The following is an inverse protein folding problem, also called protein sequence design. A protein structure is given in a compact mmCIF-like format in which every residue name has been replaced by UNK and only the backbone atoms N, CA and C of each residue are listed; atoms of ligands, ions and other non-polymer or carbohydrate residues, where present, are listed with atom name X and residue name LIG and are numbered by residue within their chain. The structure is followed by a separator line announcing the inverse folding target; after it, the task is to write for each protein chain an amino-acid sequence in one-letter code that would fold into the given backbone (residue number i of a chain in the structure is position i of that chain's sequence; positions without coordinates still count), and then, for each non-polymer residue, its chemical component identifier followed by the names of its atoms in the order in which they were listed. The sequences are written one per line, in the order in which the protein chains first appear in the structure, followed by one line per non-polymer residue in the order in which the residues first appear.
data_IF_931153540342
#
_entry.id   IF_931153540342
#
_cell.length_a   1.000
_cell.length_b   1.000
_cell.length_c   1.000
_cell.angle_alpha   90.00
_cell.angle_beta   90.00
_cell.angle_gamma   90.00
#
_symmetry.space_group_name_H-M   'P 1'
#
loop_
_entity.id
_entity.type
_entity.pdbx_description
1 polymer ?
#
# COMPACT_ATOMS: atom_id res chain seq x y z
N UNK A 1 -8.81 59.54 12.30
CA UNK A 1 -7.82 59.59 11.08
C UNK A 1 -6.65 59.23 11.71
N UNK A 2 -6.09 58.79 10.89
CA UNK A 2 -4.77 57.76 10.89
C UNK A 2 -3.63 57.76 9.92
N UNK A 3 -2.60 57.89 9.86
CA UNK A 3 -1.48 57.84 9.19
C UNK A 3 -0.70 56.28 8.51
N UNK A 4 -0.73 55.97 7.78
CA UNK A 4 -0.02 54.95 7.47
C UNK A 4 1.17 55.15 6.61
N UNK A 5 1.85 54.43 7.18
CA UNK A 5 3.54 53.88 6.77
C UNK A 5 3.56 52.85 6.06
N UNK A 6 3.47 53.20 4.24
CA UNK A 6 3.47 51.37 3.49
C UNK A 6 4.48 50.78 3.55
N UNK A 7 6.20 51.25 4.51
CA UNK A 7 6.73 50.89 4.00
C UNK A 7 7.21 49.58 5.82
N UNK A 8 6.75 50.05 6.45
CA UNK A 8 6.87 48.98 7.79
C UNK A 8 5.52 48.63 8.16
N UNK A 9 4.45 49.09 7.16
CA UNK A 9 3.33 48.66 7.62
C UNK A 9 2.46 49.16 8.70
N UNK A 10 3.06 50.62 9.78
CA UNK A 10 2.93 50.47 10.85
C UNK A 10 1.89 52.05 10.75
N UNK A 11 0.87 52.10 11.56
CA UNK A 11 -0.30 53.00 11.46
C UNK A 11 -0.34 53.88 12.99
N UNK A 12 0.09 55.00 12.29
CA UNK A 12 0.36 56.04 13.65
C UNK A 12 -0.80 57.25 13.66
N UNK A 13 -0.89 57.62 15.08
CA UNK A 13 -2.11 58.79 15.02
C UNK A 13 -3.30 58.13 15.41
N UNK A 14 -3.58 56.94 15.09
CA UNK A 14 -5.09 56.02 15.39
C UNK A 14 -6.01 57.04 15.95
N UNK A 15 -6.99 57.45 15.90
CA UNK A 15 -7.97 57.89 16.88
C UNK A 15 -9.37 57.49 16.51
N UNK A 16 -9.62 56.46 17.50
CA UNK A 16 -11.07 56.72 17.37
C UNK A 16 -12.05 57.69 17.97
N UNK A 17 -13.15 57.77 17.34
CA UNK A 17 -14.58 58.59 17.98
C UNK A 17 -14.89 58.26 18.77
N UNK A 18 -15.07 56.90 19.49
CA UNK A 18 -15.16 56.63 20.66
C UNK A 18 -14.12 55.97 21.01
N UNK A 19 -14.58 55.40 22.39
CA UNK A 19 -12.87 54.37 22.83
C UNK A 19 -13.66 52.85 22.64
N UNK A 20 -12.84 51.89 22.20
CA UNK A 20 -12.82 50.73 21.60
C UNK A 20 -13.01 49.78 22.99
N UNK A 21 -14.15 49.02 23.43
CA UNK A 21 -14.15 48.44 24.56
C UNK A 21 -12.95 47.45 24.81
N UNK A 22 -12.68 46.97 25.79
CA UNK A 22 -11.96 46.00 26.87
C UNK A 22 -11.99 44.75 25.92
N UNK A 23 -10.97 44.10 25.17
CA UNK A 23 -11.59 42.85 24.36
C UNK A 23 -11.88 42.66 22.73
N UNK A 24 -12.15 44.20 22.46
CA UNK A 24 -12.48 44.11 20.97
C UNK A 24 -10.73 44.22 20.09
N UNK A 25 -11.16 43.33 19.30
CA UNK A 25 -9.96 43.38 17.86
C UNK A 25 -10.06 44.29 16.75
N UNK A 26 -9.40 45.69 16.50
CA UNK A 26 -9.30 46.31 15.71
C UNK A 26 -8.78 45.51 14.42
N UNK A 27 -9.65 45.79 13.45
CA UNK A 27 -9.64 45.03 12.31
C UNK A 27 -9.54 46.38 10.98
N UNK A 28 -8.56 46.49 10.66
CA UNK A 28 -8.42 47.03 9.01
C UNK A 28 -8.21 46.39 7.92
N UNK A 29 -8.94 46.62 6.52
CA UNK A 29 -8.47 46.52 5.45
C UNK A 29 -8.19 47.28 4.49
N UNK A 30 -7.42 47.37 4.25
CA UNK A 30 -6.19 47.84 2.88
C UNK A 30 -5.58 47.43 1.53
N UNK A 31 -5.33 47.78 0.79
CA UNK A 31 -4.86 47.71 -0.11
C UNK A 31 -3.01 47.73 0.02
N UNK A 32 -2.65 46.83 -0.63
CA UNK A 32 -0.96 47.55 -1.00
C UNK A 32 -1.00 47.03 -1.99
N UNK A 33 0.62 47.80 -2.25
CA UNK A 33 1.38 47.71 -3.81
C UNK A 33 2.11 46.40 -3.70
N UNK A 34 1.61 45.31 -4.82
CA UNK A 34 2.18 44.44 -5.08
C UNK A 34 3.41 44.76 -5.88
N UNK A 35 3.91 45.58 -6.58
CA UNK A 35 4.97 45.53 -7.26
C UNK A 35 6.07 46.51 -6.33
N UNK A 36 5.77 46.91 -5.55
CA UNK A 36 6.94 47.73 -4.44
C UNK A 36 7.06 46.59 -3.92
N UNK A 37 6.04 45.24 -3.55
CA UNK A 37 6.53 44.71 -2.16
C UNK A 37 7.90 43.73 -2.87
N UNK A 38 8.82 44.15 -2.05
CA UNK A 38 9.75 43.15 -1.91
C UNK A 38 9.78 41.79 -1.34
N UNK A 39 9.18 41.76 -0.06
CA UNK A 39 8.27 40.47 0.85
C UNK A 39 7.94 39.42 -0.39
N UNK A 40 8.86 38.62 -1.27
CA UNK A 40 8.28 38.07 -2.12
C UNK A 40 8.83 36.53 -1.48
N UNK A 41 7.49 36.00 -1.42
CA UNK A 41 8.07 34.03 -0.38
C UNK A 41 8.85 33.46 -1.75
N UNK A 42 10.14 33.29 -1.08
CA UNK A 42 10.74 32.00 -2.10
C UNK A 42 10.71 30.95 -1.49
N UNK A 43 10.29 29.85 -3.00
CA UNK A 43 10.39 28.52 -2.94
C UNK A 43 11.74 27.93 -2.67
N UNK A 44 12.01 27.31 -2.19
CA UNK A 44 13.72 26.15 -2.02
C UNK A 44 13.22 25.02 -2.48
N UNK A 45 14.16 24.44 -3.04
CA UNK A 45 13.79 22.76 -3.24
C UNK A 45 15.32 22.55 -2.93
N UNK A 46 15.45 21.32 -1.58
CA UNK A 46 16.36 20.87 -0.98
C UNK A 46 16.41 19.41 -1.78
N UNK A 47 17.44 19.12 -1.33
CA UNK A 47 17.35 18.02 -1.86
C UNK A 47 18.41 16.76 -0.91
N UNK A 48 17.77 16.11 -0.40
CA UNK A 48 18.54 14.78 0.63
C UNK A 48 18.55 13.57 0.31
N UNK A 49 20.07 13.37 -0.27
CA UNK A 49 20.92 12.19 -0.40
C UNK A 49 20.65 10.97 1.00
N UNK A 50 19.99 9.97 0.83
CA UNK A 50 20.33 9.10 1.92
C UNK A 50 20.64 8.17 1.61
N UNK A 51 21.80 6.87 1.81
CA UNK A 51 22.71 6.61 1.84
C UNK A 51 21.83 5.14 2.18
N UNK A 52 21.59 3.88 1.36
CA UNK A 52 21.08 2.85 1.27
C UNK A 52 21.97 1.71 0.72
N UNK A 53 22.12 0.83 2.29
CA UNK A 53 23.37 -0.43 1.95
C UNK A 53 21.84 -1.70 1.89
N UNK A 54 23.05 -2.57 0.45
CA UNK A 54 22.55 -3.67 -0.11
C UNK A 54 22.49 -4.87 0.61
N UNK A 55 21.64 -5.40 1.22
CA UNK A 55 21.64 -6.66 1.68
C UNK A 55 21.77 -7.92 0.75
N UNK A 56 21.97 -9.33 0.84
CA UNK A 56 22.41 -10.13 0.16
C UNK A 56 21.52 -11.62 1.16
N UNK A 57 20.71 -12.19 -0.05
CA UNK A 57 19.96 -13.28 0.26
C UNK A 57 20.28 -14.61 -0.24
N UNK A 58 20.71 -15.67 0.05
CA UNK A 58 21.33 -16.59 -0.81
C UNK A 58 20.44 -17.91 -0.19
N UNK A 59 19.87 -19.17 -1.64
CA UNK A 59 19.70 -20.22 -0.79
C UNK A 59 20.39 -20.94 -1.94
N UNK A 60 20.07 -22.48 -1.58
CA UNK A 60 20.50 -23.53 -2.59
C UNK A 60 19.40 -24.72 -2.23
N UNK A 61 19.50 -25.19 -3.35
CA UNK A 61 18.98 -26.67 -3.70
C UNK A 61 20.31 -27.90 -3.92
N UNK A 62 19.90 -28.89 -3.11
CA UNK A 62 20.62 -30.11 -3.23
C UNK A 62 19.61 -31.41 -3.45
N UNK A 63 20.15 -32.25 -4.43
CA UNK A 63 19.33 -33.30 -5.11
C UNK A 63 20.48 -34.78 -4.88
N UNK A 64 19.85 -35.84 -5.04
CA UNK A 64 20.70 -36.77 -5.21
C UNK A 64 20.25 -37.26 -6.70
N UNK A 65 21.83 -37.94 -7.15
CA UNK A 65 21.36 -38.75 -8.94
C UNK A 65 20.53 -39.08 -9.24
N UNK A 66 20.03 -40.46 -7.76
CA UNK A 66 19.07 -41.38 -7.83
C UNK A 66 17.79 -40.74 -8.04
N UNK A 67 17.33 -39.56 -7.03
CA UNK A 67 16.49 -38.94 -7.56
C UNK A 67 15.89 -38.22 -8.52
N UNK A 68 16.77 -37.53 -9.22
CA UNK A 68 16.40 -37.40 -10.61
C UNK A 68 16.27 -38.08 -11.46
N UNK A 69 16.73 -39.54 -11.56
CA UNK A 69 16.89 -40.34 -12.23
C UNK A 69 15.92 -41.02 -12.41
N UNK A 70 15.05 -40.66 -11.20
CA UNK A 70 13.62 -41.10 -10.88
C UNK A 70 12.55 -40.31 -11.05
N UNK A 71 12.71 -39.23 -10.95
CA UNK A 71 11.85 -38.16 -11.05
C UNK A 71 11.60 -38.51 -13.11
N UNK A 72 12.48 -38.15 -13.50
CA UNK A 72 12.37 -38.20 -15.26
C UNK A 72 12.15 -39.62 -15.28
N UNK A 73 12.18 -40.72 -15.22
CA UNK A 73 12.01 -41.89 -15.19
C UNK A 73 10.85 -42.20 -15.31
N UNK A 74 9.81 -41.69 -13.88
CA UNK A 74 8.41 -42.37 -13.31
C UNK A 74 7.85 -41.16 -13.67
N UNK A 75 7.92 -39.69 -13.50
CA UNK A 75 6.92 -38.78 -13.89
C UNK A 75 7.57 -38.11 -15.07
N UNK A 76 8.67 -38.06 -16.03
CA UNK A 76 8.98 -37.44 -17.00
C UNK A 76 9.59 -35.41 -16.57
N UNK A 77 9.74 -35.58 -15.06
CA UNK A 77 9.87 -33.93 -14.82
C UNK A 77 11.64 -33.98 -14.48
N UNK A 78 12.13 -32.79 -14.97
CA UNK A 78 13.44 -32.27 -14.31
C UNK A 78 13.09 -31.88 -13.40
N UNK A 79 14.30 -32.86 -12.38
CA UNK A 79 14.67 -32.54 -11.11
C UNK A 79 15.14 -30.70 -11.09
N UNK A 80 15.85 -30.43 -11.59
CA UNK A 80 16.62 -29.52 -11.75
C UNK A 80 15.84 -28.08 -12.12
N UNK A 81 15.33 -28.37 -13.01
CA UNK A 81 13.71 -27.28 -13.11
C UNK A 81 13.04 -27.25 -12.82
N UNK A 82 12.64 -28.10 -11.76
CA UNK A 82 11.53 -27.64 -10.80
C UNK A 82 11.71 -27.55 -9.28
N UNK A 83 13.06 -27.90 -8.54
CA UNK A 83 14.04 -27.19 -7.53
C UNK A 83 14.38 -25.77 -7.80
N UNK A 84 14.45 -24.96 -9.31
CA UNK A 84 15.02 -24.28 -9.36
C UNK A 84 13.38 -22.94 -9.66
N UNK A 85 12.77 -23.68 -10.10
CA UNK A 85 11.14 -23.03 -10.02
C UNK A 85 10.89 -22.79 -8.35
N UNK A 86 10.89 -23.81 -7.62
CA UNK A 86 10.59 -23.61 -6.36
C UNK A 86 11.30 -22.69 -5.21
N UNK A 87 12.56 -22.78 -5.63
CA UNK A 87 13.20 -21.93 -4.86
C UNK A 87 13.74 -20.08 -5.24
N UNK A 88 13.05 -20.22 -6.75
CA UNK A 88 13.13 -19.03 -6.66
C UNK A 88 11.61 -18.61 -6.40
N UNK A 89 10.63 -19.29 -6.45
CA UNK A 89 9.40 -18.78 -5.76
C UNK A 89 9.54 -18.68 -4.29
N UNK A 90 10.11 -19.51 -3.18
CA UNK A 90 10.27 -19.16 -2.09
C UNK A 90 10.97 -17.94 -2.28
N UNK A 91 12.37 -17.25 -2.53
CA UNK A 91 12.71 -16.24 -2.46
C UNK A 91 11.81 -15.11 -2.64
N UNK A 92 10.85 -14.86 -3.64
CA UNK A 92 10.06 -14.09 -4.33
C UNK A 92 9.04 -13.84 -2.86
N UNK A 93 8.40 -15.06 -2.21
CA UNK A 93 7.42 -14.92 -1.10
C UNK A 93 8.33 -14.33 -0.16
N UNK A 94 9.31 -14.47 0.45
CA UNK A 94 10.39 -14.44 1.66
C UNK A 94 10.60 -12.57 1.26
N UNK A 95 10.65 -12.14 0.48
CA UNK A 95 11.12 -11.04 -0.19
C UNK A 95 9.86 -10.20 0.00
N UNK A 96 8.67 -10.62 -0.18
CA UNK A 96 7.40 -9.94 0.17
C UNK A 96 6.96 -9.61 1.37
N UNK A 97 7.75 -10.87 2.11
CA UNK A 97 6.58 -10.78 3.34
C UNK A 97 8.00 -9.81 4.17
N UNK A 98 9.13 -9.45 3.95
CA UNK A 98 10.17 -8.94 4.39
C UNK A 98 9.38 -7.14 4.34
N UNK A 99 9.11 -7.27 3.46
CA UNK A 99 8.62 -5.61 2.67
C UNK A 99 7.36 -5.08 3.51
N UNK A 100 6.55 -6.23 3.53
CA UNK A 100 5.17 -6.25 4.08
C UNK A 100 5.41 -5.91 5.60
N UNK A 101 6.53 -6.87 6.13
CA UNK A 101 6.63 -6.28 7.59
C UNK A 101 7.19 -5.45 7.87
N UNK A 102 8.23 -4.44 7.51
CA UNK A 102 8.62 -3.00 7.27
C UNK A 102 7.56 -2.00 7.27
N UNK A 103 6.59 -2.20 6.00
CA UNK A 103 5.51 -1.51 5.82
C UNK A 103 4.40 -1.39 7.34
N UNK A 104 4.36 -3.12 7.71
CA UNK A 104 3.49 -3.05 8.69
C UNK A 104 4.00 -2.06 9.89
N UNK A 105 5.11 -2.16 10.25
CA UNK A 105 5.75 -1.19 11.43
C UNK A 105 6.10 0.00 11.04
N UNK A 106 6.43 0.69 9.74
CA UNK A 106 5.62 2.39 9.46
C UNK A 106 4.51 2.16 9.78
N UNK A 107 3.43 1.67 9.37
CA UNK A 107 2.35 2.14 9.82
C UNK A 107 1.71 2.26 11.56
N UNK A 108 2.78 2.32 11.94
CA UNK A 108 2.05 2.32 13.43
C UNK A 108 1.78 3.96 13.91
N UNK A 109 2.37 4.76 13.11
CA UNK A 109 1.69 6.53 13.24
C UNK A 109 0.09 6.70 13.43
N UNK A 110 -0.41 5.35 12.27
CA UNK A 110 -1.95 5.44 11.89
C UNK A 110 -2.15 4.54 12.51
N UNK A 111 -2.61 4.00 13.37
CA UNK A 111 -3.90 3.04 13.92
C UNK A 111 -5.25 3.39 14.37
N UNK A 112 -6.12 2.45 13.59
CA UNK A 112 -7.46 2.55 14.28
C UNK A 112 -7.90 1.19 14.70
N UNK A 113 -8.87 0.83 15.33
CA UNK A 113 -9.19 -0.28 16.00
C UNK A 113 -10.70 -0.69 15.57
N UNK A 114 -11.11 -1.92 15.34
CA UNK A 114 -12.17 -2.53 14.64
C UNK A 114 -12.44 -3.64 15.20
N UNK A 115 -14.21 -3.57 16.55
CA UNK A 115 -14.08 -4.97 16.93
C UNK A 115 -15.19 -5.70 15.83
N UNK A 116 -14.94 -6.94 15.69
CA UNK A 116 -15.65 -8.14 15.22
C UNK A 116 -17.01 -8.34 15.60
N UNK A 117 -16.91 -8.12 16.79
CA UNK A 117 -18.20 -9.01 17.80
C UNK A 117 -19.05 -8.16 17.58
N UNK A 118 -20.42 -8.85 17.09
CA UNK A 118 -21.51 -8.64 16.52
C UNK A 118 -22.37 -7.53 17.69
N UNK A 119 -22.86 -6.54 17.91
CA UNK A 119 -23.43 -6.38 18.70
C UNK A 119 -24.83 -6.72 18.63
N UNK A 120 -25.80 -7.15 20.14
CA UNK A 120 -27.32 -7.65 19.90
C UNK A 120 -27.86 -6.37 19.12
N UNK A 121 -28.68 -6.91 18.18
CA UNK A 121 -29.70 -6.38 17.68
C UNK A 121 -29.09 -5.58 16.15
N UNK A 122 -27.98 -6.07 15.84
CA UNK A 122 -27.69 -5.57 14.56
C UNK A 122 -27.20 -7.06 13.33
N UNK A 123 -27.39 -6.93 12.33
CA UNK A 123 -27.06 -7.32 11.37
C UNK A 123 -25.72 -7.67 11.31
N UNK A 124 -25.07 -8.80 10.72
CA UNK A 124 -23.28 -9.14 11.11
C UNK A 124 -22.91 -8.58 9.80
N UNK A 125 -23.65 -8.43 8.58
CA UNK A 125 -23.19 -7.60 7.13
C UNK A 125 -23.20 -5.92 7.91
N UNK A 126 -24.12 -5.62 8.19
CA UNK A 126 -24.30 -4.16 8.62
C UNK A 126 -23.17 -3.68 9.46
N UNK A 127 -22.73 -4.63 10.34
CA UNK A 127 -21.68 -4.82 11.26
C UNK A 127 -20.41 -4.35 10.61
N UNK A 128 -20.07 -5.51 9.63
CA UNK A 128 -18.78 -5.56 8.87
C UNK A 128 -18.79 -4.62 7.56
N UNK A 129 -19.79 -3.81 7.08
CA UNK A 129 -20.01 -3.03 6.83
C UNK A 129 -18.98 -1.71 7.53
N UNK A 130 -19.20 -0.75 8.51
CA UNK A 130 -18.62 -0.34 8.85
C UNK A 130 -17.26 -0.63 9.26
N UNK A 131 -16.41 -1.57 9.20
CA UNK A 131 -15.30 -1.51 8.51
C UNK A 131 -14.86 -0.67 7.95
N UNK A 132 -15.36 -0.36 7.07
CA UNK A 132 -15.21 0.46 5.59
C UNK A 132 -15.24 1.70 6.07
N UNK A 133 -15.93 1.90 7.11
CA UNK A 133 -15.67 3.39 8.15
C UNK A 133 -14.62 3.53 8.92
N UNK A 134 -13.74 2.56 9.27
CA UNK A 134 -12.30 2.51 10.06
C UNK A 134 -11.63 2.57 8.78
N UNK A 135 -11.41 2.08 7.58
CA UNK A 135 -10.60 2.24 6.39
C UNK A 135 -10.71 3.33 5.88
N UNK A 136 -11.40 3.75 5.81
CA UNK A 136 -11.92 5.46 5.04
C UNK A 136 -11.14 6.44 6.20
N UNK A 137 -11.65 6.27 7.76
CA UNK A 137 -10.86 7.07 8.64
C UNK A 137 -9.32 6.95 8.47
N UNK A 138 -8.65 5.72 8.17
CA UNK A 138 -7.21 6.15 8.49
C UNK A 138 -6.82 6.25 6.70
N UNK A 139 -7.68 5.94 5.72
CA UNK A 139 -6.80 6.50 4.40
C UNK A 139 -7.14 8.09 4.26
N UNK A 140 -8.03 8.75 5.20
CA UNK A 140 -8.05 10.10 5.34
C UNK A 140 -7.03 10.74 5.83
N UNK A 141 -6.60 10.45 6.94
CA UNK A 141 -5.81 10.58 8.05
C UNK A 141 -4.75 10.52 6.94
N UNK A 142 -3.94 9.50 6.41
CA UNK A 142 -3.12 9.51 5.42
C UNK A 142 -2.97 10.88 4.15
N UNK A 143 -4.15 10.65 3.36
CA UNK A 143 -4.21 12.10 2.71
C UNK A 143 -4.08 13.31 3.37
N UNK A 144 -4.47 13.96 4.52
CA UNK A 144 -4.19 14.61 5.60
C UNK A 144 -2.65 14.94 6.09
N UNK A 145 -2.09 14.10 5.75
CA UNK A 145 -0.38 14.01 6.40
C UNK A 145 0.59 13.91 5.41
N UNK A 146 0.08 13.26 4.20
CA UNK A 146 1.27 13.09 3.09
C UNK A 146 0.24 14.23 2.32
N UNK A 147 -0.41 14.89 2.35
CA UNK A 147 -1.31 15.88 1.69
C UNK A 147 -1.31 15.92 0.15
N UNK A 148 -1.09 15.02 -0.32
CA UNK A 148 -1.40 14.08 -1.96
C UNK A 148 -2.33 13.78 -1.95
N UNK A 149 -2.44 12.10 -1.79
CA UNK A 149 -3.82 11.69 -1.76
C UNK A 149 -4.27 10.29 -0.95
N UNK A 150 -4.98 9.96 -0.63
CA UNK A 150 -5.89 9.16 0.18
C UNK A 150 -4.81 7.64 -0.30
N UNK A 151 -5.06 6.94 1.05
CA UNK A 151 -4.52 5.38 0.32
C UNK A 151 -5.65 4.74 -0.68
N UNK A 152 -4.80 4.00 -1.64
CA UNK A 152 -5.40 3.19 -2.72
C UNK A 152 -4.80 2.29 -3.38
N UNK A 153 -3.94 1.39 -1.71
CA UNK A 153 -4.50 -0.17 -1.42
C UNK A 153 -4.51 -0.65 -0.81
N UNK A 154 -4.30 -1.91 -0.01
CA UNK A 154 -4.95 -2.59 1.41
C UNK A 154 -4.19 -3.88 1.34
N UNK A 155 -3.65 -4.45 2.28
CA UNK A 155 -3.58 -5.93 2.33
C UNK A 155 -4.26 -6.79 3.89
N UNK A 156 -4.67 -7.40 3.57
CA UNK A 156 -5.07 -8.73 4.85
C UNK A 156 -4.63 -10.18 4.70
N UNK A 157 -4.89 -10.30 5.94
CA UNK A 157 -4.51 -12.24 6.09
C UNK A 157 -6.19 -12.73 5.10
N UNK A 158 -5.83 -13.97 5.08
CA UNK A 158 -7.34 -14.76 4.65
C UNK A 158 -8.48 -14.53 5.14
N UNK A 159 -8.80 -14.92 6.50
CA UNK A 159 -9.69 -14.87 7.90
C UNK A 159 -10.46 -13.37 7.48
N UNK A 160 -9.38 -12.31 7.12
CA UNK A 160 -10.54 -10.79 7.47
C UNK A 160 -10.79 -10.60 5.79
N UNK A 161 -10.54 -11.08 5.00
CA UNK A 161 -10.44 -10.85 3.29
C UNK A 161 -11.60 -11.66 3.34
N UNK A 162 -11.93 -12.91 3.59
CA UNK A 162 -13.00 -13.59 3.41
C UNK A 162 -14.52 -12.95 4.11
N UNK A 163 -14.14 -12.11 5.03
CA UNK A 163 -15.33 -11.71 5.37
C UNK A 163 -15.98 -9.87 4.63
N UNK A 164 -14.86 -9.69 3.95
CA UNK A 164 -14.78 -8.35 3.61
C UNK A 164 -15.63 -8.73 2.15
N UNK A 165 -15.02 -9.99 1.56
CA UNK A 165 -15.62 -10.15 0.53
C UNK A 165 -16.91 -10.61 -0.09
N UNK A 166 -17.76 -10.73 1.10
CA UNK A 166 -18.79 -11.04 1.40
C UNK A 166 -19.63 -9.59 1.93
N UNK A 167 -18.97 -8.52 1.60
CA UNK A 167 -19.75 -7.05 1.74
C UNK A 167 -19.70 -6.82 -0.16
N UNK A 168 -18.55 -6.98 -0.62
CA UNK A 168 -18.53 -6.91 -2.35
C UNK A 168 -19.25 -7.68 -2.99
N UNK A 169 -19.72 -8.68 -2.83
CA UNK A 169 -20.83 -9.45 -3.52
C UNK A 169 -22.36 -8.88 -2.96
N UNK A 170 -22.45 -8.67 -2.03
CA UNK A 170 -23.67 -7.58 -1.81
C UNK A 170 -23.90 -6.27 -2.20
N UNK A 171 -22.60 -5.52 -2.54
CA UNK A 171 -22.32 -4.43 -3.92
C UNK A 171 -22.25 -4.49 -4.95
N UNK A 172 -22.02 -5.33 -5.45
CA UNK A 172 -21.24 -5.61 -6.57
C UNK A 172 -22.97 -5.96 -7.09
N UNK A 173 -23.56 -6.75 -6.52
CA UNK A 173 -24.94 -6.90 -6.87
C UNK A 173 -25.95 -5.54 -7.52
N UNK A 174 -25.48 -4.60 -7.25
CA UNK A 174 -26.04 -3.32 -7.65
C UNK A 174 -24.97 -2.13 -8.88
N UNK A 175 -24.22 -2.89 -9.05
CA UNK A 175 -23.40 -2.69 -10.46
C UNK A 175 -23.54 -3.46 -11.68
N UNK A 176 -24.75 -3.96 -12.63
CA UNK A 176 -24.88 -4.64 -13.63
C UNK A 176 -25.16 -3.52 -14.02
N UNK A 177 -25.43 -2.40 -13.79
CA UNK A 177 -25.06 -1.15 -15.14
C UNK A 177 -24.48 -0.57 -15.58
N UNK A 178 -23.01 -0.35 -15.24
CA UNK A 178 -21.97 0.17 -15.88
C UNK A 178 -21.75 -0.82 -16.82
N UNK A 179 -22.34 -0.06 -18.14
CA UNK A 179 -22.23 -0.75 -19.26
C UNK A 179 -20.39 -0.56 -19.70
N UNK A 180 -19.52 -0.90 -19.78
CA UNK A 180 -18.52 -1.25 -20.72
C UNK A 180 -19.11 -0.22 -21.63
N UNK A 181 -18.17 1.05 -21.83
CA UNK A 181 -18.70 2.19 -23.11
C UNK A 181 -17.53 1.10 -24.96
N UNK A 182 -16.96 -0.10 -24.53
CA UNK A 182 -16.41 -0.80 -25.20
C UNK A 182 -17.91 -2.21 -25.54
N UNK A 183 -18.28 -2.33 -25.29
CA UNK A 183 -19.21 -3.21 -25.40
C UNK A 183 -20.11 -2.84 -26.56
N UNK A 184 -20.00 -3.85 -28.11
CA UNK A 184 -21.06 -3.26 -29.03
C UNK A 184 -22.35 -3.86 -28.85
N UNK A 185 -22.63 -4.31 -27.35
CA UNK A 185 -24.05 -4.86 -27.39
C UNK A 185 -24.52 -3.83 -26.42
N UNK A 186 -26.03 -3.29 -26.28
CA UNK A 186 -26.50 -2.51 -25.81
C UNK A 186 -26.88 -3.09 -24.32
N UNK A 187 -27.58 -2.13 -23.18
CA UNK A 187 -27.53 -2.54 -22.22
C UNK A 187 -28.87 -3.42 -21.78
N UNK A 188 -28.79 -4.46 -22.43
CA UNK A 188 -30.10 -5.41 -22.60
C UNK A 188 -29.35 -6.82 -23.03
N UNK A 189 -28.24 -7.28 -23.16
CA UNK A 189 -27.63 -8.39 -23.46
C UNK A 189 -28.26 -9.63 -22.52
N UNK A 190 -28.78 -9.46 -21.64
CA UNK A 190 -28.60 -10.66 -20.26
C UNK A 190 -27.33 -11.38 -19.71
N UNK A 191 -26.76 -11.63 -20.79
CA UNK A 191 -25.05 -12.12 -20.36
C UNK A 191 -24.86 -11.35 -19.07
N UNK A 192 -24.88 -11.82 -17.64
CA UNK A 192 -24.29 -11.72 -16.66
C UNK A 192 -23.03 -11.76 -16.74
N UNK A 193 -21.76 -10.73 -17.59
CA UNK A 193 -20.49 -11.57 -17.72
C UNK A 193 -20.26 -10.84 -16.04
N UNK A 194 -19.87 -12.38 -15.40
CA UNK A 194 -19.10 -12.30 -13.99
C UNK A 194 -17.81 -11.24 -14.04
N UNK A 195 -17.54 -10.16 -13.22
CA UNK A 195 -16.44 -9.73 -13.07
C UNK A 195 -15.38 -10.51 -13.37
N UNK A 196 -15.07 -9.96 -14.62
CA UNK A 196 -13.53 -10.71 -14.46
C UNK A 196 -12.67 -11.13 -13.85
N UNK A 197 -12.49 -11.79 -13.04
CA UNK A 197 -11.60 -12.18 -11.90
C UNK A 197 -10.66 -12.51 -13.46
N UNK A 198 -9.80 -12.11 -13.55
CA UNK A 198 -8.88 -12.91 -14.52
C UNK A 198 -8.50 -14.04 -13.90
N UNK A 199 -8.59 -14.87 -14.90
CA UNK A 199 -7.95 -16.23 -14.30
C UNK A 199 -7.48 -16.41 -13.54
N UNK A 200 -8.04 -16.87 -11.76
CA UNK A 200 -7.32 -17.07 -10.53
C UNK A 200 -5.96 -17.84 -11.08
N UNK A 201 -5.08 -16.94 -11.88
CA UNK A 201 -3.61 -18.14 -11.98
C UNK A 201 -3.33 -17.93 -10.43
N UNK A 202 -2.66 -19.31 -10.09
CA UNK A 202 -2.25 -19.85 -8.92
C UNK A 202 -1.13 -19.00 -8.76
N UNK A 203 -1.18 -17.94 -8.34
CA UNK A 203 0.06 -17.36 -7.26
C UNK A 203 0.51 -17.49 -6.27
N UNK A 204 1.39 -18.41 -6.10
CA UNK A 204 2.20 -19.00 -5.04
C UNK A 204 1.91 -17.09 -4.17
N UNK A 205 1.81 -17.33 -2.98
CA UNK A 205 1.59 -16.09 -2.14
C UNK A 205 0.59 -14.98 -2.09
N UNK A 206 0.69 -14.12 -2.40
CA UNK A 206 -0.46 -12.21 -1.87
C UNK A 206 -1.22 -12.75 -3.65
N UNK A 207 -2.41 -12.70 -3.41
CA UNK A 207 -3.27 -13.02 -4.01
C UNK A 207 -4.21 -11.48 -4.51
N UNK A 208 -4.55 -11.26 -5.31
CA UNK A 208 -4.87 -9.86 -5.65
C UNK A 208 -6.73 -9.98 -6.00
N UNK A 209 -7.19 -9.73 -4.96
CA UNK A 209 -8.56 -9.69 -4.70
C UNK A 209 -9.78 -8.65 -5.84
N UNK A 210 -9.08 -7.71 -5.73
CA UNK A 210 -9.64 -6.68 -6.99
C UNK A 210 -9.91 -5.26 -5.79
N UNK A 211 -10.76 -4.53 -6.53
CA UNK A 211 -10.66 -2.91 -6.02
C UNK A 211 -12.27 -3.17 -5.02
N UNK A 212 -12.12 -2.80 -3.81
CA UNK A 212 -13.00 -2.18 -2.82
C UNK A 212 -13.57 -1.01 -2.85
N UNK A 213 -14.87 -1.18 -3.32
CA UNK A 213 -15.39 0.28 -3.52
C UNK A 213 -14.97 1.63 -4.11
N UNK A 214 -14.35 0.78 -5.31
CA UNK A 214 -13.44 1.62 -6.23
C UNK A 214 -12.52 2.67 -5.92
N UNK A 215 -12.34 2.25 -4.66
CA UNK A 215 -10.63 3.27 -4.19
C UNK A 215 -9.83 2.63 -3.59
N UNK A 216 -9.78 1.18 -2.67
CA UNK A 216 -8.59 1.32 -2.72
C UNK A 216 -8.44 -0.81 -3.18
N UNK A 217 -7.21 -1.37 -3.85
CA UNK A 217 -7.33 -2.67 -4.69
C UNK A 217 -6.64 -3.44 -3.32
N UNK A 218 -7.04 -4.28 -3.11
CA UNK A 218 -7.28 -5.00 -2.32
C UNK A 218 -6.59 -6.20 -2.73
N UNK A 219 -5.42 -7.12 -1.70
CA UNK A 219 -4.62 -7.53 -1.52
C UNK A 219 -4.75 -8.80 -0.45
N UNK A 220 -4.88 -10.06 -0.92
CA UNK A 220 -4.89 -11.33 0.52
C UNK A 220 -3.39 -11.69 0.34
N UNK A 221 -2.61 -11.83 1.49
CA UNK A 221 -1.37 -12.98 1.89
C UNK A 221 -1.62 -13.67 2.79
N UNK A 222 -1.61 -14.81 2.73
CA UNK A 222 -1.87 -15.68 3.95
C UNK A 222 -0.83 -15.81 5.16
N UNK A 223 0.30 -15.02 4.55
CA UNK A 223 1.41 -14.78 5.72
C UNK A 223 1.23 -13.72 6.56
N UNK A 224 0.62 -13.18 5.72
CA UNK A 224 -0.04 -11.73 6.97
C UNK A 224 -0.70 -11.94 8.36
N UNK A 225 -0.51 -10.73 9.21
CA UNK A 225 -0.98 -10.78 10.67
C UNK A 225 -2.61 -10.69 10.54
N UNK A 226 -3.14 -11.94 10.84
CA UNK A 226 -4.75 -11.99 10.81
C UNK A 226 -5.56 -11.31 11.28
N UNK A 227 -4.59 -10.38 12.24
CA UNK A 227 -5.70 -9.33 12.80
C UNK A 227 -5.61 -8.02 12.57
N UNK A 228 -4.87 -7.62 11.24
CA UNK A 228 -4.53 -7.16 10.63
C UNK A 228 -5.44 -6.05 9.02
N UNK A 229 -5.48 -4.83 9.08
CA UNK A 229 -5.67 -4.40 7.48
C UNK A 229 -4.75 -3.22 7.58
N UNK A 230 -3.68 -3.83 6.46
CA UNK A 230 -2.59 -2.43 6.11
C UNK A 230 -3.20 -1.80 5.15
N UNK A 231 -3.14 -0.16 5.11
CA UNK A 231 -3.23 0.47 4.13
C UNK A 231 -2.39 1.39 3.84
N UNK A 232 -2.34 2.11 2.64
CA UNK A 232 -1.15 2.74 2.04
C UNK A 232 -0.86 3.45 0.79
N UNK A 233 -0.59 4.19 0.64
CA UNK A 233 -0.55 5.12 -0.61
C UNK A 233 0.74 4.79 -1.39
N UNK A 234 0.30 4.52 -3.10
CA UNK A 234 1.31 4.37 -3.58
C UNK A 234 1.29 5.49 -4.64
N UNK A 235 2.07 6.74 -4.79
CA UNK A 235 2.31 7.53 -5.95
C UNK A 235 2.60 7.14 -6.91
N UNK A 236 2.61 7.69 -8.33
CA UNK A 236 2.86 7.32 -9.98
C UNK A 236 4.16 7.62 -9.93
N UNK A 237 4.39 8.95 -9.41
CA UNK A 237 5.95 9.10 -9.81
C UNK A 237 7.32 8.43 -8.31
N UNK A 238 8.51 8.19 -9.16
CA UNK A 238 9.31 7.93 -8.05
C UNK A 238 9.72 9.26 -6.88
N UNK A 239 9.59 10.40 -7.15
CA UNK A 239 8.96 11.35 -6.11
C UNK A 239 8.15 11.19 -5.23
N UNK A 240 6.85 10.31 -5.55
CA UNK A 240 5.87 10.22 -4.47
C UNK A 240 5.78 8.91 -4.54
N UNK A 241 7.33 8.64 -3.71
CA UNK A 241 7.46 7.39 -2.94
C UNK A 241 7.39 6.86 -1.55
N UNK A 242 6.46 6.50 -0.93
CA UNK A 242 6.47 6.38 0.42
C UNK A 242 8.18 5.03 1.10
N UNK A 243 7.91 3.84 0.42
CA UNK A 243 9.29 2.85 0.33
C UNK A 243 9.58 2.73 -1.16
N UNK A 244 10.31 2.30 -1.08
CA UNK A 244 11.86 2.12 -2.17
C UNK A 244 12.24 0.84 -2.23
N UNK A 245 12.18 0.08 -3.17
CA UNK A 245 12.68 -1.29 -3.45
C UNK A 245 13.98 -0.72 -4.02
N UNK A 246 14.98 -1.27 -3.93
CA UNK A 246 16.39 -1.03 -4.85
C UNK A 246 16.96 -2.39 -5.01
N UNK A 247 16.67 -2.73 -6.49
CA UNK A 247 17.59 -4.22 -6.83
C UNK A 247 19.12 -4.02 -7.11
N UNK A 248 20.03 -4.45 -6.19
CA UNK A 248 21.35 -3.95 -7.07
C UNK A 248 21.71 -4.91 -7.96
N UNK A 249 21.44 -6.80 -7.21
CA UNK A 249 21.64 -7.84 -8.16
C UNK A 249 20.37 -8.33 -8.33
N UNK A 250 20.05 -8.58 -9.35
CA UNK A 250 18.75 -9.50 -10.20
C UNK A 250 18.74 -10.60 -9.50
N UNK A 251 17.65 -11.59 -9.19
CA UNK A 251 17.97 -13.18 -9.08
C UNK A 251 18.95 -14.14 -9.71
N UNK A 252 19.98 -14.33 -9.47
CA UNK A 252 21.03 -14.97 -9.63
C UNK A 252 21.10 -16.46 -9.49
N UNK A 253 20.95 -17.25 -10.38
CA UNK A 253 21.35 -18.38 -10.68
C UNK A 253 23.22 -19.12 -10.61
N UNK A 254 23.79 -20.33 -9.62
CA UNK A 254 24.69 -20.53 -9.89
C UNK A 254 24.76 -21.71 -10.88
N UNK A 255 25.76 -22.23 -11.51
CA UNK A 255 25.42 -23.49 -12.56
C UNK A 255 25.44 -24.68 -11.16
N UNK A 256 24.89 -25.63 -11.26
CA UNK A 256 24.67 -27.09 -11.18
C UNK A 256 26.08 -27.77 -10.88
N UNK A 257 26.59 -27.93 -9.99
CA UNK A 257 28.12 -28.46 -9.91
C UNK A 257 27.46 -29.88 -9.02
N UNK A 258 28.10 -31.11 -9.36
CA UNK A 258 27.64 -32.41 -9.16
C UNK A 258 29.22 -32.44 -7.34
N UNK A 259 28.77 -32.34 -6.40
CA UNK A 259 29.66 -32.61 -5.48
C UNK A 259 30.36 -33.94 -5.40
N UNK A 260 32.19 -34.03 -5.19
CA UNK A 260 32.27 -35.35 -5.20
C UNK A 260 32.12 -36.38 -4.07
N UNK A 261 31.77 -35.81 -2.88
CA UNK A 261 31.99 -36.47 -1.38
C UNK A 261 30.48 -37.27 -1.33
N UNK A 262 29.42 -36.45 -1.86
CA UNK A 262 28.55 -37.52 -1.44
C UNK A 262 27.40 -37.70 -2.66
N UNK A 263 28.16 -37.56 -3.81
CA UNK A 263 27.63 -37.42 -5.20
C UNK A 263 26.10 -36.62 -5.48
N UNK A 264 26.21 -35.97 -5.13
CA UNK A 264 24.41 -34.92 -4.84
C UNK A 264 24.89 -33.51 -5.80
N UNK A 265 23.92 -33.38 -6.44
CA UNK A 265 23.63 -32.05 -7.06
C UNK A 265 23.77 -30.63 -6.63
N UNK A 266 24.06 -30.09 -6.47
CA UNK A 266 24.09 -28.41 -5.82
C UNK A 266 23.61 -27.21 -6.90
N UNK A 267 23.20 -26.60 -6.96
CA UNK A 267 22.40 -25.38 -7.22
C UNK A 267 22.10 -23.93 -6.22
N UNK A 268 22.84 -22.89 -6.56
CA UNK A 268 22.51 -21.83 -5.26
C UNK A 268 21.57 -20.59 -6.19
N UNK A 269 21.05 -19.80 -5.59
CA UNK A 269 20.79 -18.87 -6.17
C UNK A 269 20.57 -17.73 -5.00
N UNK A 270 21.13 -16.39 -5.95
CA UNK A 270 21.45 -15.51 -4.81
C UNK A 270 20.03 -14.26 -5.59
N UNK A 271 20.60 -13.22 -4.60
CA UNK A 271 19.92 -11.71 -4.89
C UNK A 271 20.69 -10.74 -4.08
N UNK A 272 20.59 -9.92 -4.34
CA UNK A 272 21.17 -8.65 -3.60
C UNK A 272 20.23 -7.14 -3.53
N UNK A 273 19.74 -6.57 -2.49
CA UNK A 273 18.34 -5.76 -2.81
C UNK A 273 18.74 -4.62 -1.56
N UNK A 274 18.20 -3.90 -1.38
CA UNK A 274 18.22 -2.65 -0.41
C UNK A 274 16.76 -2.31 -0.51
N UNK A 275 16.05 -2.20 0.79
CA UNK A 275 14.61 -1.72 1.13
C UNK A 275 14.78 -0.04 2.03
N UNK A 276 14.37 0.92 1.92
CA UNK A 276 14.06 1.73 2.63
C UNK A 276 12.99 2.47 2.84
N UNK A 277 12.36 2.77 3.96
CA UNK A 277 11.13 3.75 4.21
C UNK A 277 11.40 5.15 3.92
N UNK A 278 10.66 5.83 3.18
CA UNK A 278 11.50 7.41 2.90
C UNK A 278 10.27 8.48 3.46
N UNK A 279 9.16 7.51 3.60
CA UNK A 279 7.56 8.38 4.84
C UNK A 279 6.79 7.40 5.00
N UNK A 280 6.68 7.15 6.38
CA UNK A 280 6.07 6.48 7.36
C UNK A 280 4.54 6.83 7.14
N UNK A 281 4.38 8.14 7.40
CA UNK A 281 2.89 9.05 7.21
C UNK A 281 1.89 8.39 6.30
N UNK A 282 2.41 7.52 4.90
CA UNK A 282 1.68 7.07 4.15
C UNK A 282 1.30 5.83 4.30
N UNK A 283 1.59 5.25 5.45
CA UNK A 283 0.95 3.48 5.61
C UNK A 283 -0.14 4.19 7.11
N UNK A 284 -1.21 3.04 7.01
CA UNK A 284 -1.83 3.10 8.02
C UNK A 284 -2.01 1.51 8.47
N UNK A 285 -3.27 1.31 9.74
CA UNK A 285 -3.30 0.28 10.02
C UNK A 285 -4.82 0.13 10.59
N UNK A 286 -5.66 -0.25 10.09
CA UNK A 286 -6.58 -0.93 11.02
C UNK A 286 -6.41 -2.49 11.88
N UNK A 287 -6.75 -2.63 13.00
CA UNK A 287 -6.50 -3.37 13.75
C UNK A 287 -7.60 -4.20 14.62
N UNK A 288 -7.81 -5.08 14.03
CA UNK A 288 -8.86 -5.94 13.89
C UNK A 288 -9.00 -7.10 15.57
N UNK A 289 -10.44 -6.38 16.42
CA UNK A 289 -10.16 -7.82 17.46
C UNK A 289 -11.35 -8.08 17.54
N UNK A 290 -11.61 -9.20 18.40
CA UNK A 290 -13.27 -10.23 18.27
C UNK A 290 -13.21 -10.83 16.93
N UNK A 291 -14.00 -12.11 17.51
CA UNK A 291 -14.59 -12.46 16.32
C UNK A 291 -14.27 -12.85 14.56
N UNK A 292 -12.81 -13.15 14.85
CA UNK A 292 -12.38 -14.02 13.81
C UNK A 292 -12.49 -15.47 13.63
#
# INVERSE_FOLDING_TARGET
TGVINYANGQITNFTFAAATAAGNVVRASYQYDSEANRLVPDVFIDIDLQEIRATTRKLKARWSSEAADDLKAFHGVDAETELVSGISQEISLELDRGILEELFQASAGIVRSFDFTVPAGLSEIDHIRSVMTQMSNVSFQIHKESRRAPANWAVTSPEVSSKIIQLQTHMDYRAPWVSDPASPSGPYDGTVVPPSYGPITSHFGILRLGPLSNKWMMYQDPFFRTNYILLGLRGQSYLDAGFVFAPYVPLQLTPTFLDPEDQTYRKGLRTRYATKLLRDEWYGRVQITGGL
#
